data_IF_626927021336
#
_entry.id   IF_626927021336
#
_cell.length_a   1.000
_cell.length_b   1.000
_cell.length_c   1.000
_cell.angle_alpha   90.00
_cell.angle_beta   90.00
_cell.angle_gamma   90.00
#
_symmetry.space_group_name_H-M   'P 1'
#
loop_
_entity.id
_entity.type
_entity.pdbx_description
1 polymer ?
#
# COMPACT_ATOMS: atom_id res chain seq x y z
N UNK A 1 0.03 -6.98 -30.60
CA UNK A 1 -0.80 -7.49 -31.59
C UNK A 1 -1.56 -8.97 -31.69
N UNK A 2 -0.61 -9.50 -30.86
CA UNK A 2 -1.66 -10.85 -30.68
C UNK A 2 -2.77 -10.90 -30.08
N UNK A 3 -2.97 -10.24 -28.49
CA UNK A 3 -4.68 -10.12 -28.27
C UNK A 3 -5.60 -9.44 -28.86
N UNK A 4 -5.41 -8.60 -29.63
CA UNK A 4 -6.27 -7.79 -30.68
C UNK A 4 -6.80 -9.16 -31.50
N UNK A 5 -5.97 -9.71 -31.95
CA UNK A 5 -6.28 -10.59 -33.16
C UNK A 5 -6.68 -11.84 -32.29
N UNK A 6 -6.66 -12.26 -31.49
CA UNK A 6 -7.02 -13.64 -30.69
C UNK A 6 -8.69 -13.06 -30.59
N UNK A 7 -9.00 -11.64 -30.27
CA UNK A 7 -10.28 -11.58 -29.89
C UNK A 7 -11.10 -11.20 -31.14
N UNK A 8 -10.34 -10.86 -32.00
CA UNK A 8 -11.06 -10.43 -33.46
C UNK A 8 -11.35 -11.94 -33.95
N UNK A 9 -10.63 -12.93 -33.61
CA UNK A 9 -11.04 -14.27 -34.21
C UNK A 9 -12.01 -14.67 -33.46
N UNK A 10 -12.74 -14.33 -32.21
CA UNK A 10 -13.85 -15.02 -31.30
C UNK A 10 -12.98 -15.57 -30.23
N UNK A 11 -11.44 -15.82 -29.95
CA UNK A 11 -11.18 -15.75 -28.72
C UNK A 11 -11.39 -15.59 -27.78
N UNK A 12 -11.68 -16.37 -26.39
CA UNK A 12 -12.16 -15.68 -25.23
C UNK A 12 -11.41 -16.51 -23.90
N UNK A 13 -10.67 -15.70 -23.44
CA UNK A 13 -9.89 -16.04 -22.13
C UNK A 13 -10.70 -17.06 -21.58
N UNK A 14 -10.55 -17.84 -20.62
CA UNK A 14 -11.28 -18.88 -19.64
C UNK A 14 -11.24 -17.75 -18.47
N UNK A 15 -12.36 -17.45 -18.48
CA UNK A 15 -13.38 -16.45 -17.41
C UNK A 15 -14.12 -15.10 -17.51
N UNK A 16 -13.81 -14.75 -19.37
CA UNK A 16 -14.09 -14.38 -19.89
C UNK A 16 -15.64 -14.14 -20.25
N UNK A 17 -17.24 -13.61 -19.56
CA UNK A 17 -18.09 -13.92 -19.42
C UNK A 17 -18.90 -14.54 -18.25
N UNK A 18 -17.96 -14.73 -16.84
CA UNK A 18 -18.31 -15.44 -15.96
C UNK A 18 -18.27 -13.60 -15.57
N UNK A 19 -19.68 -13.20 -15.17
CA UNK A 19 -19.67 -12.10 -14.26
C UNK A 19 -19.09 -12.53 -13.29
N UNK A 20 -18.34 -11.85 -12.54
CA UNK A 20 -16.85 -11.74 -11.70
C UNK A 20 -18.38 -12.22 -10.11
N UNK A 21 -18.43 -13.01 -10.15
CA UNK A 21 -18.85 -13.28 -8.32
C UNK A 21 -18.64 -12.08 -7.88
N UNK A 22 -20.40 -11.17 -7.59
CA UNK A 22 -19.79 -10.25 -6.62
C UNK A 22 -19.99 -11.17 -5.50
N UNK A 23 -18.65 -11.12 -4.88
CA UNK A 23 -18.21 -11.50 -3.74
C UNK A 23 -18.53 -10.06 -3.36
N UNK A 24 -19.82 -9.91 -2.16
CA UNK A 24 -20.94 -9.04 -1.85
C UNK A 24 -19.77 -8.01 -1.10
N UNK A 25 -18.46 -8.10 -0.99
CA UNK A 25 -16.93 -6.95 -1.05
C UNK A 25 -16.50 -6.20 -2.00
N UNK A 26 -16.50 -5.18 -1.86
CA UNK A 26 -15.91 -4.29 -3.06
C UNK A 26 -14.09 -4.73 -2.74
N UNK A 27 -13.20 -5.77 -2.49
CA UNK A 27 -12.34 -5.83 -2.50
C UNK A 27 -11.26 -4.49 -1.65
N UNK A 28 -11.35 -3.35 -3.15
CA UNK A 28 -10.51 -2.84 -2.57
C UNK A 28 -11.48 -1.33 -1.80
N UNK A 29 -12.91 -1.03 -1.91
CA UNK A 29 -13.60 -0.30 -1.33
C UNK A 29 -13.07 -0.13 0.16
N UNK A 30 -12.81 -1.45 1.22
CA UNK A 30 -12.21 -1.43 1.91
C UNK A 30 -10.85 -0.59 2.30
N UNK A 31 -9.88 -0.72 1.20
CA UNK A 31 -8.68 0.37 1.22
C UNK A 31 -9.07 1.67 0.95
N UNK A 32 -9.68 1.91 0.25
CA UNK A 32 -9.96 3.47 0.14
C UNK A 32 -10.56 3.52 1.42
N UNK A 33 -11.60 3.11 2.41
CA UNK A 33 -12.44 3.68 3.77
C UNK A 33 -11.42 4.00 4.76
N UNK A 34 -10.61 2.76 4.40
CA UNK A 34 -9.01 3.38 5.70
C UNK A 34 -8.40 4.37 5.63
N UNK A 35 -8.69 5.36 4.50
CA UNK A 35 -7.75 6.49 4.53
C UNK A 35 -6.25 6.27 4.74
N UNK A 36 -5.57 5.88 3.66
CA UNK A 36 -4.20 5.41 4.16
C UNK A 36 -3.27 6.65 4.26
N UNK A 37 -2.28 6.91 5.44
CA UNK A 37 -1.74 8.57 5.42
C UNK A 37 -0.09 7.88 5.94
N UNK A 38 0.65 8.98 5.72
CA UNK A 38 1.98 8.84 6.13
C UNK A 38 2.11 8.75 7.20
N UNK A 39 2.44 7.81 8.10
CA UNK A 39 2.93 7.57 9.56
C UNK A 39 4.17 8.86 10.03
N UNK A 40 4.48 8.41 9.33
CA UNK A 40 5.76 9.53 9.42
C UNK A 40 6.10 10.80 9.67
N UNK A 41 4.91 11.54 8.80
CA UNK A 41 4.76 12.86 8.58
C UNK A 41 3.42 12.95 9.33
N UNK A 42 2.27 12.16 9.79
CA UNK A 42 1.67 12.13 11.34
C UNK A 42 2.35 12.24 13.03
N UNK A 43 3.14 11.57 12.55
CA UNK A 43 3.65 11.22 14.23
C UNK A 43 4.95 12.60 14.56
N UNK A 44 5.50 13.02 13.55
CA UNK A 44 6.23 14.32 13.59
C UNK A 44 5.96 15.45 13.18
N UNK A 45 4.80 15.60 12.78
CA UNK A 45 4.41 16.80 12.44
C UNK A 45 2.95 17.46 12.33
N UNK A 46 2.25 15.97 12.91
CA UNK A 46 0.73 15.75 13.04
C UNK A 46 -0.07 16.20 11.83
N UNK A 47 0.61 15.55 10.83
CA UNK A 47 -0.09 16.16 9.89
C UNK A 47 -0.44 14.95 8.91
N UNK A 48 -1.76 15.44 8.19
CA UNK A 48 -2.76 14.28 7.07
C UNK A 48 -1.80 13.97 5.69
N UNK A 49 -1.11 13.41 5.89
CA UNK A 49 -0.67 13.31 4.53
C UNK A 49 -0.77 11.43 3.45
N UNK A 50 -1.66 12.20 2.78
CA UNK A 50 -1.90 10.69 1.90
C UNK A 50 -0.63 10.11 1.58
N UNK A 51 -1.12 8.57 1.65
CA UNK A 51 0.00 7.78 1.56
C UNK A 51 0.17 7.08 -0.29
N UNK A 52 0.59 8.31 -0.82
CA UNK A 52 0.77 8.37 -2.11
C UNK A 52 2.13 8.82 -3.20
N UNK A 53 2.99 8.07 -3.67
CA UNK A 53 4.04 8.32 -4.24
C UNK A 53 3.31 10.06 -5.52
N UNK A 54 3.91 11.33 -5.37
CA UNK A 54 3.61 12.08 -6.02
C UNK A 54 4.00 12.29 -7.51
N UNK A 55 5.00 11.59 -7.89
CA UNK A 55 5.72 11.42 -9.14
C UNK A 55 5.68 9.96 -9.48
N UNK A 56 5.42 9.11 -10.96
CA UNK A 56 5.89 7.86 -10.53
C UNK A 56 7.50 8.11 -11.23
N UNK A 57 8.43 7.48 -10.36
CA UNK A 57 9.69 6.97 -11.08
C UNK A 57 10.83 7.38 -10.06
N UNK A 58 11.21 8.56 -8.43
CA UNK A 58 12.38 8.85 -8.06
C UNK A 58 11.73 8.61 -6.38
N UNK A 59 10.49 8.71 -6.15
CA UNK A 59 9.99 8.57 -4.67
C UNK A 59 10.21 7.84 -4.15
N UNK A 60 10.73 7.37 -2.75
CA UNK A 60 10.31 6.32 -2.11
C UNK A 60 8.52 6.12 -1.26
N UNK A 61 8.00 4.71 -1.54
CA UNK A 61 6.77 4.86 -0.88
C UNK A 61 7.04 5.70 0.59
N UNK A 62 5.65 6.59 1.03
CA UNK A 62 6.11 6.81 2.16
C UNK A 62 5.42 5.58 3.45
N UNK A 63 6.02 5.73 4.64
CA UNK A 63 5.25 4.84 5.91
C UNK A 63 3.74 4.51 5.83
N UNK A 64 2.98 3.73 4.87
CA UNK A 64 1.87 3.98 5.02
C UNK A 64 1.03 2.74 6.11
N UNK A 65 -0.14 3.59 7.01
CA UNK A 65 -1.07 3.12 7.76
C UNK A 65 -2.60 3.68 7.25
N UNK A 66 -3.37 2.90 8.21
CA UNK A 66 -4.64 3.53 7.33
C UNK A 66 -4.74 4.73 9.16
N UNK A 67 -5.70 5.43 8.42
CA UNK A 67 -6.34 6.22 9.31
C UNK A 67 -7.67 5.49 10.30
N UNK A 68 -8.53 4.98 9.26
CA UNK A 68 -9.20 4.54 9.89
C UNK A 68 -9.65 3.23 10.37
N UNK A 69 -10.14 2.24 11.17
CA UNK A 69 -10.61 0.98 11.23
C UNK A 69 -11.72 1.00 10.68
N UNK A 70 -11.86 0.12 9.36
CA UNK A 70 -12.88 0.14 8.60
C UNK A 70 -13.52 -2.00 8.99
N UNK A 71 -12.41 -2.26 9.25
CA UNK A 71 -13.02 -4.28 9.32
C UNK A 71 -11.75 -4.65 10.47
N UNK A 72 -12.03 -5.42 11.13
CA UNK A 72 -10.94 -6.48 12.06
C UNK A 72 -9.99 -6.62 11.16
N UNK A 73 -9.79 -7.01 10.06
CA UNK A 73 -8.50 -7.32 9.17
C UNK A 73 -8.05 -5.84 8.63
N UNK A 74 -8.43 -4.68 9.31
CA UNK A 74 -7.60 -3.37 9.09
C UNK A 74 -6.52 -3.58 10.18
N UNK A 75 -5.15 -3.32 9.61
CA UNK A 75 -4.18 -3.29 10.29
C UNK A 75 -4.37 -2.07 11.38
N UNK A 76 -3.08 -2.15 12.26
CA UNK A 76 -2.98 -0.80 13.71
C UNK A 76 -2.95 0.06 12.95
N UNK A 77 -3.85 1.10 12.82
CA UNK A 77 -4.20 2.72 12.62
C UNK A 77 -2.63 3.23 13.04
N UNK A 78 -2.18 4.47 12.77
CA UNK A 78 -1.82 5.18 12.91
C UNK A 78 -1.47 5.77 14.09
N UNK A 79 -3.65 5.96 14.92
CA UNK A 79 -3.83 6.41 16.24
C UNK A 79 -3.37 5.15 17.39
N UNK A 80 -3.60 4.39 16.89
CA UNK A 80 -3.61 3.28 17.62
C UNK A 80 -2.19 2.80 17.78
N UNK A 81 -1.52 3.07 17.06
CA UNK A 81 -0.09 2.23 16.92
C UNK A 81 0.64 3.12 17.81
N UNK A 82 1.78 2.56 18.82
CA UNK A 82 2.82 3.64 19.70
C UNK A 82 3.88 4.41 18.34
N UNK A 83 3.48 6.08 18.90
CA UNK A 83 4.76 6.88 18.37
C UNK A 83 5.77 6.37 18.36
N UNK A 84 6.64 5.61 19.46
CA UNK A 84 8.08 5.47 19.46
C UNK A 84 8.50 4.50 18.49
N UNK A 85 7.68 3.73 18.64
CA UNK A 85 7.68 2.33 17.18
C UNK A 85 7.65 3.15 16.04
N UNK A 86 6.58 4.01 15.59
CA UNK A 86 6.63 4.44 14.18
C UNK A 86 7.69 5.16 13.84
N UNK A 87 8.32 5.99 15.09
CA UNK A 87 9.37 7.22 15.02
C UNK A 87 10.57 6.07 14.77
N UNK A 88 10.90 4.61 15.16
CA UNK A 88 11.93 4.14 14.97
C UNK A 88 11.99 2.50 13.53
N UNK A 89 10.36 3.00 13.32
CA UNK A 89 10.59 2.40 11.77
C UNK A 89 10.62 3.94 10.42
N UNK A 90 10.55 4.86 10.98
CA UNK A 90 10.75 6.16 10.32
C UNK A 90 12.21 6.31 9.76
N UNK A 91 12.71 5.86 10.55
CA UNK A 91 14.34 5.95 11.07
C UNK A 91 15.15 4.86 9.88
N UNK A 92 14.60 3.58 9.96
CA UNK A 92 15.03 2.38 9.17
C UNK A 92 14.50 3.02 7.71
N UNK A 93 13.51 3.36 7.81
CA UNK A 93 13.20 3.53 6.13
C UNK A 93 13.49 4.67 5.58
N UNK A 94 13.84 5.91 5.98
CA UNK A 94 14.93 6.96 5.51
C UNK A 94 16.33 6.52 5.16
N UNK A 95 16.69 5.46 6.43
CA UNK A 95 18.07 4.73 6.01
C UNK A 95 18.09 4.46 4.32
N UNK A 96 19.86 5.05 3.99
CA UNK A 96 19.79 4.80 2.45
C UNK A 96 19.70 3.41 2.37
N UNK A 97 19.32 2.69 1.27
CA UNK A 97 18.84 1.10 1.05
C UNK A 97 20.28 0.33 0.76
N UNK A 98 21.33 0.59 0.59
CA UNK A 98 23.09 0.59 0.88
C UNK A 98 23.03 0.28 2.32
N UNK A 99 22.53 1.04 3.37
CA UNK A 99 22.78 0.90 4.66
C UNK A 99 21.91 -0.52 5.24
N UNK A 100 21.07 -1.26 4.32
CA UNK A 100 20.17 -2.25 4.67
C UNK A 100 21.22 -3.80 4.35
N UNK A 101 21.38 -3.69 2.95
CA UNK A 101 22.20 -4.88 2.41
C UNK A 101 23.56 -5.22 3.94
N UNK A 102 24.23 -4.12 4.24
CA UNK A 102 25.50 -4.40 5.08
C UNK A 102 25.05 -5.29 6.31
N UNK A 103 23.77 -5.45 6.90
CA UNK A 103 23.30 -5.77 8.16
C UNK A 103 23.09 -7.32 8.06
N UNK A 104 22.95 -7.77 6.69
CA UNK A 104 22.59 -9.11 6.53
C UNK A 104 24.01 -9.89 6.02
N UNK A 105 24.84 -9.27 6.51
CA UNK A 105 26.26 -9.68 5.85
C UNK A 105 27.57 -9.78 7.02
N UNK A 106 26.75 -9.79 8.38
CA UNK A 106 27.43 -10.09 9.82
C UNK A 106 27.22 -11.29 10.38
N UNK A 107 28.32 -12.16 10.21
CA UNK A 107 28.25 -13.73 10.93
C UNK A 107 27.77 -13.64 12.63
#
# INVERSE_FOLDING_TARGET
WLVRTYKARGGTFRGEGRKQRKTSERPLARWYAQEWVDACAFVQRKAIVPCARTNSGAEPMPYCRPLHRVSPLTPVTVTEADPAQIRARCRVKHRAPSARADRMSLP
#
